data_IF_291044667935
#
_entry.id   IF_291044667935
#
_cell.length_a   1.000
_cell.length_b   1.000
_cell.length_c   1.000
_cell.angle_alpha   90.00
_cell.angle_beta   90.00
_cell.angle_gamma   90.00
#
_symmetry.space_group_name_H-M   'P 1'
#
loop_
_entity.id
_entity.type
_entity.pdbx_description
1 polymer ?
#
# COMPACT_ATOMS: atom_id res chain seq x y z
N UNK A 1 -12.17 -0.48 -0.60
CA UNK A 1 -10.99 -0.47 -1.34
C UNK A 1 -11.03 -0.56 -2.94
N UNK A 2 -10.54 0.27 -3.26
CA UNK A 2 -11.03 0.16 -4.69
C UNK A 2 -9.83 0.34 -5.61
N UNK A 3 -9.17 -0.84 -6.55
CA UNK A 3 -8.05 -1.15 -7.66
C UNK A 3 -8.30 -0.28 -8.52
N UNK A 4 -7.34 0.71 -8.66
CA UNK A 4 -6.93 1.18 -10.12
C UNK A 4 -6.55 0.21 -11.10
N UNK A 5 -7.93 -0.21 -12.04
CA UNK A 5 -7.46 -0.75 -13.50
C UNK A 5 -6.43 -0.26 -14.19
N UNK A 6 -5.13 -0.80 -14.21
CA UNK A 6 -3.74 -0.55 -14.97
C UNK A 6 -3.24 -1.57 -15.66
N UNK A 7 -1.80 -1.39 -15.96
CA UNK A 7 -0.72 -2.65 -16.58
C UNK A 7 0.07 -2.92 -15.27
N UNK A 8 -0.60 -3.67 -14.68
CA UNK A 8 0.19 -4.35 -13.03
C UNK A 8 1.45 -4.40 -13.12
N UNK A 9 2.20 -4.07 -12.16
CA UNK A 9 3.56 -4.41 -11.67
C UNK A 9 3.78 -5.40 -10.97
N UNK A 10 4.78 -6.26 -11.79
CA UNK A 10 5.29 -7.68 -11.11
C UNK A 10 6.93 -7.53 -10.54
N UNK A 11 6.24 -8.40 -8.75
CA UNK A 11 7.17 -7.51 -8.04
C UNK A 11 7.46 -9.29 -7.51
N UNK A 12 9.27 -9.27 -7.47
CA UNK A 12 9.39 -10.51 -7.18
C UNK A 12 10.12 -10.39 -6.16
N UNK A 13 9.25 -11.67 -5.00
CA UNK A 13 9.48 -11.71 -3.53
C UNK A 13 10.42 -12.87 -3.35
N UNK A 14 11.40 -12.98 -2.34
CA UNK A 14 12.46 -14.09 -1.78
C UNK A 14 11.33 -15.53 -1.50
N UNK A 15 10.14 -15.20 -1.10
CA UNK A 15 9.33 -16.15 -0.28
C UNK A 15 7.94 -16.59 -0.64
N UNK A 16 7.44 -15.21 -1.79
CA UNK A 16 6.10 -15.65 -1.61
C UNK A 16 5.98 -15.95 -3.38
N UNK A 17 7.03 -15.78 -4.41
CA UNK A 17 7.02 -15.43 -5.24
C UNK A 17 6.74 -14.15 -6.14
N UNK A 18 6.24 -14.22 -7.23
CA UNK A 18 6.15 -12.96 -8.06
C UNK A 18 4.65 -12.50 -7.64
N UNK A 19 4.41 -11.30 -6.90
CA UNK A 19 3.05 -10.24 -6.63
C UNK A 19 2.91 -9.85 -8.09
N UNK A 20 1.29 -9.78 -8.66
CA UNK A 20 0.95 -8.60 -9.40
C UNK A 20 0.09 -7.59 -8.84
N UNK A 21 0.64 -6.70 -8.39
CA UNK A 21 0.28 -5.64 -7.88
C UNK A 21 -0.15 -4.05 -8.84
N UNK A 22 -1.39 -3.96 -8.61
CA UNK A 22 -1.97 -2.45 -9.41
C UNK A 22 -1.98 -1.87 -7.73
N UNK A 23 -2.04 -0.40 -8.49
CA UNK A 23 -2.57 0.75 -7.66
C UNK A 23 -3.67 0.70 -7.01
N UNK A 24 -3.96 1.06 -5.20
CA UNK A 24 -4.86 1.82 -4.42
C UNK A 24 -5.71 3.12 -4.70
N UNK A 25 -6.83 3.46 -4.76
CA UNK A 25 -7.19 4.15 -4.95
C UNK A 25 -7.52 4.77 -3.46
N UNK A 26 -6.62 6.43 -3.07
CA UNK A 26 -6.42 6.16 -1.64
C UNK A 26 -6.73 7.98 -1.83
N UNK A 27 -7.90 7.97 -0.81
CA UNK A 27 -8.24 9.50 -1.04
C UNK A 27 -7.76 10.60 -0.04
N UNK A 28 -6.45 9.65 0.69
CA UNK A 28 -5.74 10.99 1.69
C UNK A 28 -4.31 10.36 1.43
N UNK A 29 -2.86 10.97 1.71
CA UNK A 29 -1.87 10.70 1.93
C UNK A 29 -1.29 10.34 3.05
N UNK A 30 -1.22 8.85 3.69
CA UNK A 30 -1.32 8.63 4.94
C UNK A 30 0.62 9.40 5.49
N UNK A 31 1.24 9.66 4.34
CA UNK A 31 2.79 9.63 4.24
C UNK A 31 3.14 10.97 4.42
N UNK A 32 2.06 11.74 4.46
CA UNK A 32 2.34 13.38 5.10
C UNK A 32 2.77 13.21 6.76
N UNK A 33 1.61 12.98 7.42
CA UNK A 33 1.29 13.00 8.57
C UNK A 33 1.66 11.71 9.56
N UNK A 34 2.62 11.55 10.32
CA UNK A 34 2.93 10.32 11.33
C UNK A 34 1.62 9.66 11.77
N UNK A 35 1.19 10.25 12.58
CA UNK A 35 -0.32 9.97 13.40
C UNK A 35 -0.96 8.92 11.94
N UNK A 36 -1.40 9.04 10.49
CA UNK A 36 -2.08 8.76 10.06
C UNK A 36 -1.15 7.95 9.39
N UNK A 37 -0.04 7.81 9.43
CA UNK A 37 0.93 6.73 8.93
C UNK A 37 0.63 5.36 10.09
N UNK A 38 0.75 6.20 10.99
CA UNK A 38 0.28 4.64 11.78
C UNK A 38 -0.89 4.14 11.89
N UNK A 39 -2.20 4.66 11.86
CA UNK A 39 -3.58 3.97 12.02
C UNK A 39 -3.67 3.43 10.20
N UNK A 40 -2.64 3.65 8.88
CA UNK A 40 -3.19 3.21 8.04
C UNK A 40 -1.95 2.12 7.81
N UNK A 41 -0.87 1.98 8.57
CA UNK A 41 -0.45 0.65 8.68
C UNK A 41 -1.19 -0.38 9.55
N UNK A 42 -1.37 -1.75 9.23
CA UNK A 42 -2.12 -2.81 9.85
C UNK A 42 -1.68 -3.67 10.92
N UNK A 43 -2.20 -3.07 12.36
CA UNK A 43 -0.81 -3.73 13.34
C UNK A 43 -0.94 -5.25 13.40
N UNK A 44 -0.02 -5.93 13.17
CA UNK A 44 0.48 -7.39 13.12
C UNK A 44 0.02 -7.55 11.97
N UNK A 45 0.05 -6.83 10.63
CA UNK A 45 -0.38 -7.27 9.06
C UNK A 45 0.94 -8.11 8.52
N UNK A 46 0.43 -8.64 7.29
CA UNK A 46 1.99 -9.34 6.93
C UNK A 46 3.08 -8.64 6.24
N UNK A 47 4.28 -8.78 6.25
CA UNK A 47 5.62 -8.18 5.84
C UNK A 47 5.79 -9.00 5.20
N UNK A 48 6.03 -8.98 3.52
CA UNK A 48 6.82 -9.34 2.80
C UNK A 48 8.18 -8.83 2.36
N UNK A 49 9.30 -9.20 2.59
CA UNK A 49 10.46 -8.64 2.85
C UNK A 49 10.65 -8.37 0.71
N UNK A 50 11.28 -7.70 0.56
CA UNK A 50 11.69 -6.91 -0.96
C UNK A 50 13.47 -6.69 -1.00
N UNK A 51 14.03 -7.07 -2.35
CA UNK A 51 15.31 -6.74 -2.66
C UNK A 51 14.93 -4.87 -2.73
N UNK A 52 16.21 -3.69 -2.24
CA UNK A 52 15.95 -2.54 -2.58
C UNK A 52 15.64 -2.39 -3.95
N UNK A 53 16.05 -3.43 -4.78
CA UNK A 53 15.51 -2.82 -6.40
C UNK A 53 14.41 -2.89 -7.16
N UNK A 54 13.18 -3.91 -5.80
CA UNK A 54 11.76 -4.09 -6.10
C UNK A 54 11.19 -3.14 -5.25
N UNK A 55 11.74 -2.55 -3.84
CA UNK A 55 11.45 -1.36 -3.29
C UNK A 55 11.09 -0.24 -4.02
N UNK A 56 12.52 0.52 -4.83
CA UNK A 56 12.25 1.74 -5.97
C UNK A 56 11.40 1.50 -6.96
N UNK A 57 10.56 -0.08 -7.69
CA UNK A 57 9.87 0.14 -8.87
C UNK A 57 8.65 -0.34 -7.87
N UNK A 58 8.29 -0.17 -6.89
CA UNK A 58 7.03 -0.03 -6.01
C UNK A 58 6.54 0.93 -5.58
N UNK A 59 7.63 1.84 -4.86
CA UNK A 59 7.66 3.40 -5.01
C UNK A 59 7.69 4.40 -6.27
N UNK A 60 8.15 3.80 -7.43
CA UNK A 60 8.11 4.54 -8.44
C UNK A 60 6.88 4.37 -9.12
N UNK A 61 6.15 2.98 -8.85
CA UNK A 61 4.87 2.71 -9.38
C UNK A 61 3.80 3.59 -8.63
N UNK A 62 3.44 4.09 -7.43
CA UNK A 62 3.22 4.60 -6.52
C UNK A 62 3.11 5.63 -6.78
N UNK A 63 4.09 6.04 -7.10
CA UNK A 63 4.20 7.80 -7.46
C UNK A 63 3.82 8.22 -9.06
N UNK A 64 3.73 7.32 -9.92
CA UNK A 64 3.37 7.24 -11.25
C UNK A 64 1.29 7.20 -11.15
N UNK A 65 1.03 6.94 -10.09
CA UNK A 65 -0.76 6.75 -10.01
C UNK A 65 -1.18 7.24 -8.40
N UNK A 66 -0.60 7.64 -8.27
CA UNK A 66 -0.50 9.03 -6.94
C UNK A 66 -1.09 8.16 -6.08
N UNK A 67 -0.34 7.03 -5.51
CA UNK A 67 -0.97 6.01 -4.60
C UNK A 67 0.15 5.89 -3.16
N UNK A 68 -0.60 5.53 -2.38
CA UNK A 68 0.34 4.88 -1.35
C UNK A 68 0.50 3.63 -0.86
N UNK A 69 -0.52 3.08 -1.13
CA UNK A 69 -0.65 1.30 -1.37
C UNK A 69 -1.23 0.67 -2.77
N UNK A 70 -1.12 -0.65 -3.00
CA UNK A 70 -0.82 -1.30 -4.03
C UNK A 70 -1.98 -3.02 -3.36
N UNK A 71 -2.29 -3.36 -4.29
CA UNK A 71 -3.21 -4.80 -4.28
C UNK A 71 -2.92 -5.51 -5.03
N UNK A 72 -2.99 -7.11 -4.78
CA UNK A 72 -3.41 -7.71 -6.31
C UNK A 72 -4.73 -7.99 -5.75
N UNK A 73 -5.33 -8.64 -5.28
CA UNK A 73 -7.14 -8.83 -5.80
C UNK A 73 -8.02 -7.94 -4.82
N UNK A 74 -7.69 -6.68 -4.88
CA UNK A 74 -8.22 -5.20 -4.14
C UNK A 74 -8.90 -6.13 -2.71
N UNK A 75 -8.76 -6.71 -2.18
CA UNK A 75 -9.17 -7.06 -1.30
C UNK A 75 -7.81 -7.32 0.45
N UNK A 76 -6.68 -7.44 -0.02
CA UNK A 76 -5.60 -7.03 0.62
C UNK A 76 -4.83 -5.91 0.45
N UNK A 77 -4.40 -4.45 0.80
CA UNK A 77 -3.65 -3.59 0.46
C UNK A 77 -2.16 -3.92 1.20
N UNK A 78 -1.02 -3.34 0.31
CA UNK A 78 0.45 -2.93 1.00
C UNK A 78 1.05 -1.90 0.80
N UNK A 79 1.63 -1.31 1.47
CA UNK A 79 2.65 0.02 1.63
C UNK A 79 3.82 -0.27 1.61
N UNK A 80 4.60 0.75 1.52
CA UNK A 80 6.30 0.33 1.09
C UNK A 80 6.38 0.75 2.83
N UNK A 81 7.07 0.01 3.74
CA UNK A 81 8.05 0.35 4.77
C UNK A 81 8.91 -0.36 5.44
N UNK A 82 10.01 0.61 5.12
CA UNK A 82 11.42 -0.11 5.50
C UNK A 82 11.48 -0.88 3.74
N UNK A 83 12.39 -1.75 4.43
CA UNK A 83 12.78 -3.13 3.02
C UNK A 83 11.55 -4.03 3.04
N UNK A 84 10.14 -3.84 3.41
CA UNK A 84 9.71 -4.65 2.77
C UNK A 84 7.65 -3.98 2.41
N UNK A 85 6.73 -4.64 1.90
CA UNK A 85 5.56 -4.68 1.95
C UNK A 85 5.06 -4.99 3.14
N UNK A 86 4.27 -4.18 3.83
CA UNK A 86 3.49 -4.27 4.87
C UNK A 86 2.28 -3.83 4.86
N UNK A 87 1.33 -4.82 4.68
CA UNK A 87 -0.26 -4.84 4.75
C UNK A 87 -1.09 -3.70 5.52
N UNK A 88 -1.73 -2.48 5.02
CA UNK A 88 -2.14 -1.35 5.42
C UNK A 88 -3.85 -1.31 5.23
N UNK A 89 -4.40 -0.56 5.49
CA UNK A 89 -5.50 -0.24 5.54
C UNK A 89 -6.42 1.02 4.65
N UNK A 90 -6.05 1.02 3.39
CA UNK A 90 -6.29 2.62 2.88
C UNK A 90 -7.83 3.32 2.83
N UNK A 91 -8.66 2.32 3.24
CA UNK A 91 -9.83 3.01 4.01
C UNK A 91 -10.08 3.20 5.03
N UNK A 92 -9.22 2.98 6.06
CA UNK A 92 -8.97 3.79 7.36
C UNK A 92 -8.72 5.52 7.76
N UNK A 93 -7.95 5.73 6.89
CA UNK A 93 -7.72 7.27 6.43
C UNK A 93 -8.71 8.12 6.27
N UNK A 94 -9.84 7.87 6.33
CA UNK A 94 -11.15 8.79 5.78
C UNK A 94 -11.90 8.78 6.99
N UNK A 95 -11.91 7.56 8.10
CA UNK A 95 -13.05 7.70 8.80
C UNK A 95 -12.55 8.83 10.45
N UNK A 96 -11.53 9.28 10.48
CA UNK A 96 -11.34 10.22 11.47
C UNK A 96 -12.11 11.69 12.28
N UNK A 97 -12.68 11.72 11.16
CA UNK A 97 -13.81 12.72 11.27
C UNK A 97 -15.29 12.88 10.46
N UNK A 98 -15.71 11.75 11.38
CA UNK A 98 -17.65 11.66 11.48
C UNK A 98 -17.45 11.85 13.04
N UNK A 99 -17.56 13.04 13.52
CA UNK A 99 -18.03 13.39 14.88
C UNK A 99 -19.57 13.63 14.38
N UNK A 100 -20.15 12.38 15.08
CA UNK A 100 -21.70 12.56 15.22
C UNK A 100 -22.19 13.81 16.24
N UNK A 101 -22.39 14.83 15.50
CA UNK A 101 -23.51 16.04 16.16
C UNK A 101 -24.18 15.67 17.34
#
# INVERSE_FOLDING_TARGET
MQIVLTVPLFVETALHGTLELMPVQITSRPGTEDAKWFEFLKPKGQRIPLAPKEIERCQAYMRNYDTEALSEDGINAFTINGNALVECSPDLVDVAYEMED
#
